data_IF_492806313819
#
_entry.id   IF_492806313819
#
_cell.length_a   1.000
_cell.length_b   1.000
_cell.length_c   1.000
_cell.angle_alpha   90.00
_cell.angle_beta   90.00
_cell.angle_gamma   90.00
#
_symmetry.space_group_name_H-M   'P 1'
#
loop_
_entity.id
_entity.type
_entity.pdbx_description
1 polymer ?
#
# COMPACT_ATOMS: atom_id res chain seq x y z
N UNK A 1 6.42 -22.11 16.76
CA UNK A 1 5.42 -22.87 16.19
C UNK A 1 4.42 -22.89 17.23
N UNK A 2 4.09 -22.64 17.80
CA UNK A 2 3.09 -22.80 19.32
C UNK A 2 2.08 -22.78 19.11
N UNK A 3 1.50 -21.84 18.16
CA UNK A 3 -0.24 -21.98 17.43
C UNK A 3 -0.33 -22.23 16.72
N UNK A 4 -0.28 -23.82 16.86
CA UNK A 4 -1.20 -24.54 15.73
C UNK A 4 0.05 -25.80 15.04
N UNK A 5 -0.09 -26.48 13.96
CA UNK A 5 0.88 -27.27 13.44
C UNK A 5 1.49 -25.85 12.22
N UNK A 6 3.29 -26.09 12.20
CA UNK A 6 4.02 -24.99 11.45
C UNK A 6 3.12 -23.46 12.06
N UNK A 7 2.59 -22.81 12.99
CA UNK A 7 2.21 -21.51 12.86
C UNK A 7 1.08 -21.28 12.06
N UNK A 8 0.59 -22.19 11.20
CA UNK A 8 -0.36 -21.86 10.43
C UNK A 8 -1.37 -20.96 11.02
N UNK A 9 -1.85 -20.76 12.21
CA UNK A 9 -3.22 -20.24 12.96
C UNK A 9 -2.68 -18.88 13.69
N UNK A 10 -1.00 -19.10 13.36
CA UNK A 10 -0.95 -17.58 14.36
C UNK A 10 -1.50 -15.84 13.71
N UNK A 11 -2.02 -15.92 12.12
CA UNK A 11 -2.36 -14.71 11.85
C UNK A 11 -4.15 -14.74 12.03
N UNK A 12 -4.85 -15.67 12.10
CA UNK A 12 -6.14 -15.80 12.42
C UNK A 12 -6.43 -15.24 14.21
N UNK A 13 -5.14 -15.43 15.10
CA UNK A 13 -5.20 -15.80 16.72
C UNK A 13 -4.56 -14.76 16.92
N UNK A 14 -4.13 -13.22 16.15
CA UNK A 14 -3.77 -12.23 16.22
C UNK A 14 -4.88 -11.28 15.42
N UNK A 15 -5.49 -11.54 14.16
CA UNK A 15 -6.54 -10.68 14.25
C UNK A 15 -7.93 -11.39 15.10
N UNK A 16 -8.08 -12.22 15.64
CA UNK A 16 -8.77 -12.77 16.59
C UNK A 16 -8.76 -11.43 18.08
N UNK A 17 -7.33 -11.64 18.76
CA UNK A 17 -7.06 -10.49 19.82
C UNK A 17 -7.27 -8.92 19.16
N UNK A 18 -6.93 -8.77 18.06
CA UNK A 18 -6.75 -7.46 17.41
C UNK A 18 -8.55 -7.06 17.50
N UNK A 19 -9.28 -7.49 16.85
CA UNK A 19 -10.79 -7.11 16.98
C UNK A 19 -11.57 -7.21 18.42
N UNK A 20 -10.73 -8.36 19.58
CA UNK A 20 -11.45 -8.51 20.41
C UNK A 20 -11.33 -7.82 21.66
N UNK A 21 -10.08 -6.55 21.35
CA UNK A 21 -9.71 -5.89 22.49
C UNK A 21 -10.71 -4.88 22.23
N UNK A 22 -10.79 -3.92 23.18
CA UNK A 22 -11.27 -2.34 23.46
C UNK A 22 -11.03 -1.29 22.56
N UNK A 23 -11.37 -0.74 21.82
CA UNK A 23 -10.77 0.02 20.95
C UNK A 23 -10.78 1.92 21.50
N UNK A 24 -9.62 2.15 21.96
CA UNK A 24 -9.45 3.72 22.45
C UNK A 24 -8.98 4.67 21.71
N UNK A 25 -9.76 5.16 21.76
CA UNK A 25 -9.86 7.04 21.20
C UNK A 25 -9.44 8.06 21.65
N UNK A 26 -8.84 8.76 21.30
CA UNK A 26 -7.74 9.68 22.08
C UNK A 26 -8.60 10.99 22.04
N UNK A 27 -8.64 11.37 23.26
CA UNK A 27 -9.36 12.61 23.54
C UNK A 27 -9.53 13.97 22.65
N UNK A 28 -8.51 14.19 22.09
CA UNK A 28 -7.54 15.09 21.35
C UNK A 28 -7.74 15.18 19.39
N UNK A 29 -8.86 13.57 19.15
CA UNK A 29 -8.34 13.06 17.93
C UNK A 29 -9.69 13.79 17.09
N UNK A 30 -9.54 14.27 15.93
CA UNK A 30 -10.69 14.21 15.31
C UNK A 30 -11.76 12.69 14.79
N UNK A 31 -12.37 13.10 15.20
CA UNK A 31 -13.24 11.66 15.64
C UNK A 31 -13.37 10.60 14.05
N UNK A 32 -14.31 11.62 13.61
CA UNK A 32 -15.09 11.01 11.91
C UNK A 32 -13.74 10.82 11.09
N UNK A 33 -12.66 11.75 10.74
CA UNK A 33 -11.81 11.48 9.95
C UNK A 33 -10.71 10.31 10.73
N UNK A 34 -10.36 10.13 11.74
CA UNK A 34 -9.78 8.92 12.05
C UNK A 34 -10.36 7.69 12.18
N UNK A 35 -11.69 7.63 12.33
CA UNK A 35 -12.65 6.46 12.23
C UNK A 35 -12.39 6.07 10.87
N UNK A 36 -12.68 6.80 9.50
CA UNK A 36 -12.19 6.91 7.97
C UNK A 36 -11.16 6.66 7.65
N UNK A 37 -10.30 7.57 8.30
CA UNK A 37 -8.76 6.78 6.95
C UNK A 37 -8.21 5.41 7.20
N UNK A 38 -8.80 4.55 7.88
CA UNK A 38 -7.95 3.01 7.94
C UNK A 38 -9.17 2.36 7.05
N UNK A 39 -10.60 2.72 7.17
CA UNK A 39 -11.11 1.98 6.03
C UNK A 39 -11.40 2.35 4.80
N UNK A 40 -10.82 3.50 4.35
CA UNK A 40 -10.80 3.80 3.55
C UNK A 40 -9.47 3.65 2.49
N UNK A 41 -8.89 3.60 3.33
CA UNK A 41 -7.17 2.80 2.99
C UNK A 41 -7.33 1.33 2.20
N UNK A 42 -8.11 0.57 3.26
CA UNK A 42 -8.25 -0.62 3.05
C UNK A 42 -8.82 -0.52 1.79
N UNK A 43 -10.11 0.36 1.52
CA UNK A 43 -11.29 0.21 0.69
C UNK A 43 -10.36 0.30 -0.91
N UNK A 44 -9.37 1.23 -0.82
CA UNK A 44 -8.32 1.57 -1.90
C UNK A 44 -7.29 0.13 -2.04
N UNK A 45 -6.67 0.22 -1.29
CA UNK A 45 -5.93 -1.33 -1.65
C UNK A 45 -6.64 -2.71 -2.42
N UNK A 46 -8.19 -2.63 -1.93
CA UNK A 46 -8.95 -3.85 -2.59
C UNK A 46 -9.20 -3.33 -4.25
N UNK A 47 -9.39 -2.22 -4.49
CA UNK A 47 -10.00 -1.74 -5.67
C UNK A 47 -8.91 -1.77 -6.66
N UNK A 48 -7.55 -1.83 -6.14
CA UNK A 48 -6.00 -1.68 -7.16
C UNK A 48 -5.91 -3.58 -7.12
N UNK A 49 -6.77 -4.22 -6.67
CA UNK A 49 -6.81 -5.69 -7.44
C UNK A 49 -7.70 -6.06 -8.48
N UNK A 50 -8.78 -5.13 -8.78
CA UNK A 50 -9.61 -5.19 -9.44
C UNK A 50 -8.81 -4.97 -10.62
N UNK A 51 -7.70 -4.79 -11.55
CA UNK A 51 -7.05 -3.81 -12.25
C UNK A 51 -6.36 -5.28 -12.87
N UNK A 52 -6.02 -6.23 -11.80
CA UNK A 52 -5.08 -7.69 -12.46
C UNK A 52 -5.53 -8.31 -13.15
N UNK A 53 -5.28 -8.67 -14.17
CA UNK A 53 -5.84 -9.63 -15.40
C UNK A 53 -5.68 -11.14 -14.79
N UNK A 54 -6.35 -11.52 -14.44
CA UNK A 54 -6.20 -13.32 -14.08
C UNK A 54 -6.99 -14.20 -15.20
N UNK A 55 -6.77 -15.13 -15.54
CA UNK A 55 -7.31 -16.60 -16.19
C UNK A 55 -8.75 -16.33 -16.58
N UNK A 56 -9.62 -15.73 -15.51
CA UNK A 56 -11.03 -15.39 -15.33
C UNK A 56 -10.81 -13.80 -15.44
N UNK A 57 -10.98 -13.02 -16.01
CA UNK A 57 -11.09 -11.19 -15.98
C UNK A 57 -12.27 -11.38 -15.80
N UNK A 58 -12.51 -10.90 -14.70
CA UNK A 58 -13.89 -10.58 -14.52
C UNK A 58 -14.36 -8.66 -15.24
N UNK A 59 -13.30 -8.12 -15.12
CA UNK A 59 -13.43 -6.51 -15.52
C UNK A 59 -12.21 -6.19 -16.50
N UNK A 60 -12.73 -5.84 -17.50
CA UNK A 60 -11.66 -5.06 -18.46
C UNK A 60 -11.47 -3.73 -18.60
N UNK A 61 -10.21 -3.25 -18.09
CA UNK A 61 -10.49 -1.96 -18.58
C UNK A 61 -9.35 -1.38 -19.63
N UNK A 62 -9.96 -0.64 -20.29
CA UNK A 62 -9.14 -0.58 -21.69
C UNK A 62 -8.09 0.33 -21.22
N UNK A 63 -8.23 1.61 -19.48
CA UNK A 63 -7.12 2.62 -19.39
C UNK A 63 -6.50 1.47 -17.82
N UNK A 64 -6.57 0.67 -17.87
CA UNK A 64 -5.76 -0.37 -16.97
C UNK A 64 -4.49 0.57 -15.64
N UNK A 65 -3.94 0.91 -17.08
CA UNK A 65 -2.46 1.53 -16.07
C UNK A 65 -2.51 3.04 -15.57
N UNK A 66 -3.82 3.71 -16.46
CA UNK A 66 -4.18 4.78 -15.57
C UNK A 66 -4.77 4.75 -14.21
N UNK A 67 -5.62 3.70 -14.46
CA UNK A 67 -6.79 3.73 -13.10
C UNK A 67 -6.16 3.10 -12.26
N UNK A 68 -4.98 2.24 -12.44
CA UNK A 68 -4.05 2.12 -11.25
C UNK A 68 -3.25 3.45 -10.79
N UNK A 69 -2.47 3.89 -11.65
CA UNK A 69 -1.87 6.07 -10.60
C UNK A 69 -3.04 6.48 -9.93
N UNK A 70 -4.58 6.37 -10.37
CA UNK A 70 -5.65 6.85 -10.22
C UNK A 70 -5.59 6.89 -8.38
N UNK A 71 -5.29 5.54 -8.56
CA UNK A 71 -5.76 4.46 -7.06
C UNK A 71 -4.25 4.67 -5.94
N UNK A 72 -3.21 4.78 -6.77
CA UNK A 72 -1.67 5.35 -5.99
C UNK A 72 -2.00 6.18 -5.23
N UNK A 73 -1.92 7.26 -5.81
CA UNK A 73 -2.17 8.94 -5.27
C UNK A 73 -3.43 8.92 -4.78
N UNK A 74 -4.29 8.45 -4.61
CA UNK A 74 -5.38 8.30 -3.29
C UNK A 74 -5.42 7.90 -2.46
N UNK A 75 -4.45 6.86 -2.19
CA UNK A 75 -3.63 6.12 -1.51
C UNK A 75 -3.19 7.28 -0.18
N UNK A 76 -1.95 7.71 -0.59
CA UNK A 76 -1.49 9.17 -0.61
C UNK A 76 -2.14 9.70 0.77
N UNK A 77 -3.03 10.52 0.31
CA UNK A 77 -4.67 10.94 1.05
C UNK A 77 -4.59 10.60 2.05
N UNK A 78 -4.75 8.73 1.74
CA UNK A 78 -5.20 7.97 3.32
C UNK A 78 -4.43 8.29 4.30
N UNK A 79 -2.99 8.04 3.84
CA UNK A 79 -1.96 8.53 4.94
C UNK A 79 -1.32 9.91 5.12
N UNK A 80 -1.81 10.29 4.81
CA UNK A 80 -2.23 11.82 5.29
C UNK A 80 -3.04 12.26 6.29
N UNK A 81 -3.86 11.79 6.08
CA UNK A 81 -5.53 11.88 6.90
C UNK A 81 -5.13 11.09 8.08
N UNK A 82 -4.81 9.88 8.04
CA UNK A 82 -4.74 9.45 8.99
C UNK A 82 -3.48 9.72 10.25
N UNK A 83 -2.55 10.31 9.46
CA UNK A 83 -1.72 11.01 10.30
C UNK A 83 -1.59 12.28 11.23
N UNK A 84 -2.84 13.27 10.49
CA UNK A 84 -3.14 14.45 10.65
C UNK A 84 -4.50 14.06 11.89
N UNK A 85 -5.66 12.85 11.72
CA UNK A 85 -6.64 12.93 12.80
C UNK A 85 -6.25 12.62 14.28
N UNK A 86 -5.21 12.31 14.55
CA UNK A 86 -4.72 11.75 15.99
C UNK A 86 -4.14 13.11 16.30
N UNK A 87 -3.91 14.06 15.72
CA UNK A 87 -3.65 15.55 16.39
C UNK A 87 -2.59 15.48 17.67
N UNK A 88 -1.32 14.36 17.53
CA UNK A 88 -0.17 14.94 18.01
C UNK A 88 1.11 15.34 17.23
N UNK A 89 2.22 15.69 17.40
CA UNK A 89 3.17 16.26 17.11
C UNK A 89 3.89 15.34 16.16
N UNK A 90 3.93 14.21 17.05
CA UNK A 90 4.57 12.70 16.62
C UNK A 90 4.14 12.30 15.53
N UNK A 91 2.71 12.08 15.15
CA UNK A 91 2.25 11.15 14.09
C UNK A 91 1.63 11.92 13.30
N UNK A 92 2.13 13.32 13.05
CA UNK A 92 2.24 14.30 12.13
C UNK A 92 3.26 14.01 11.31
N UNK A 93 4.38 14.70 12.08
CA UNK A 93 5.65 14.38 11.43
C UNK A 93 6.00 13.28 10.80
N UNK A 94 5.44 11.72 11.61
CA UNK A 94 5.56 10.71 10.95
C UNK A 94 5.30 10.38 9.71
N UNK A 95 3.44 10.69 9.46
CA UNK A 95 3.35 10.99 9.15
C UNK A 95 3.03 11.96 7.41
N UNK A 96 3.84 12.71 7.37
CA UNK A 96 4.13 13.64 6.64
C UNK A 96 5.69 13.53 5.84
N UNK A 97 6.30 12.38 6.52
CA UNK A 97 7.93 12.01 6.22
C UNK A 97 7.13 10.72 4.94
N UNK A 98 6.19 9.62 5.86
CA UNK A 98 5.72 8.79 5.09
C UNK A 98 5.47 9.37 3.37
N UNK A 99 4.70 10.62 3.81
CA UNK A 99 3.48 11.27 2.28
C UNK A 99 4.92 11.75 1.72
N UNK A 100 5.74 12.15 2.17
CA UNK A 100 6.95 12.54 0.83
C UNK A 100 7.53 11.82 0.06
N UNK A 101 8.15 10.65 0.76
CA UNK A 101 8.87 9.38 0.36
C UNK A 101 7.60 8.47 -0.91
N UNK A 102 6.30 8.51 -0.12
CA UNK A 102 5.47 7.79 -1.25
C UNK A 102 5.35 8.50 -2.45
N UNK A 103 5.28 9.94 -2.54
CA UNK A 103 5.14 10.57 -3.66
C UNK A 103 6.11 10.96 -4.56
N UNK A 104 7.18 10.89 -4.05
CA UNK A 104 8.74 11.01 -4.43
C UNK A 104 9.10 9.65 -5.55
N UNK A 105 8.40 8.23 -5.07
CA UNK A 105 8.51 6.99 -5.57
C UNK A 105 7.30 6.86 -6.73
N UNK A 106 6.25 7.25 -6.59
CA UNK A 106 5.39 7.31 -6.95
C UNK A 106 5.15 7.86 -8.88
N UNK A 107 6.23 9.18 -8.39
CA UNK A 107 6.57 9.52 -10.16
C UNK A 107 7.69 9.18 -10.59
N UNK A 108 8.30 8.29 -9.54
CA UNK A 108 9.80 7.28 -10.49
C UNK A 108 8.94 6.47 -11.27
N UNK A 109 7.86 5.59 -10.44
CA UNK A 109 7.28 4.20 -10.61
C UNK A 109 6.11 4.61 -11.87
N UNK A 110 5.95 5.94 -11.98
CA UNK A 110 5.11 6.65 -13.29
C UNK A 110 5.93 6.57 -14.54
N UNK A 111 7.21 6.99 -14.41
CA UNK A 111 7.70 6.61 -15.66
C UNK A 111 8.45 5.78 -15.91
N UNK A 112 9.03 4.95 -14.56
CA UNK A 112 9.56 3.28 -15.40
C UNK A 112 8.75 2.73 -16.18
N UNK A 113 7.14 3.03 -15.54
CA UNK A 113 5.61 1.77 -16.44
C UNK A 113 5.39 2.56 -17.83
N UNK A 114 5.73 3.89 -17.95
CA UNK A 114 5.88 4.50 -18.80
C UNK A 114 6.52 4.13 -20.12
N UNK A 115 8.10 3.64 -19.46
CA UNK A 115 9.02 3.12 -20.87
C UNK A 115 8.12 1.39 -21.10
N UNK A 116 8.24 1.03 -20.34
CA UNK A 116 7.31 -0.23 -20.78
C UNK A 116 5.83 -0.31 -21.39
N UNK A 117 4.59 0.77 -20.95
CA UNK A 117 3.67 0.84 -22.00
C UNK A 117 4.21 1.29 -23.26
N UNK A 118 5.42 2.08 -23.85
CA UNK A 118 5.81 2.56 -24.79
C UNK A 118 6.19 1.13 -25.91
N UNK A 119 6.42 0.05 -24.98
CA UNK A 119 6.85 -1.46 -26.20
C UNK A 119 5.44 -2.04 -26.29
N UNK A 120 4.80 -1.35 -25.74
CA UNK A 120 2.99 -2.39 -25.85
C UNK A 120 1.97 -1.34 -26.41
N UNK A 121 2.33 -0.10 -26.77
CA UNK A 121 1.02 1.17 -27.49
C UNK A 121 0.40 0.80 -27.03
N UNK A 122 -0.40 0.60 -25.89
CA UNK A 122 -1.42 0.58 -24.83
C UNK A 122 -1.65 0.27 -23.57
N UNK A 123 -2.61 0.84 -22.76
CA UNK A 123 -2.70 0.82 -21.36
C UNK A 123 -3.46 -0.14 -20.89
N UNK A 124 -4.04 -1.22 -21.70
CA UNK A 124 -4.66 -2.42 -21.06
C UNK A 124 -3.54 -3.67 -20.83
N UNK A 125 -3.85 -4.16 -19.86
CA UNK A 125 -2.94 -5.12 -19.00
C UNK A 125 -3.07 -6.13 -19.10
N UNK A 126 -4.47 -6.41 -19.81
CA UNK A 126 -4.21 -7.81 -20.71
C UNK A 126 -3.44 -7.70 -22.20
N UNK A 127 -2.99 -6.67 -22.82
CA UNK A 127 -2.37 -6.80 -23.86
C UNK A 127 -0.69 -6.84 -23.58
N UNK A 128 -0.47 -6.68 -22.28
CA UNK A 128 0.80 -6.68 -21.87
C UNK A 128 0.94 -8.38 -21.62
N UNK A 129 0.09 -9.00 -21.33
CA UNK A 129 0.25 -10.55 -20.73
C UNK A 129 0.61 -11.20 -22.06
N UNK A 130 -0.37 -10.81 -23.20
CA UNK A 130 -0.14 -11.16 -24.99
C UNK A 130 1.45 -10.99 -24.97
N UNK A 131 1.78 -9.58 -25.12
CA UNK A 131 3.36 -9.56 -25.31
C UNK A 131 4.24 -10.19 -24.78
N UNK A 132 4.18 -10.29 -23.75
CA UNK A 132 4.94 -11.12 -22.42
C UNK A 132 5.60 -12.49 -23.08
N UNK A 133 4.65 -13.38 -23.75
CA UNK A 133 4.20 -14.48 -24.05
C UNK A 133 5.58 -15.22 -24.23
N UNK A 134 6.73 -14.49 -25.20
CA UNK A 134 7.86 -15.11 -25.88
C UNK A 134 8.73 -14.68 -25.38
N UNK A 135 9.16 -13.60 -24.91
CA UNK A 135 9.90 -12.86 -23.78
C UNK A 135 9.66 -11.89 -22.57
N UNK A 136 9.86 -12.33 -21.76
CA UNK A 136 9.36 -11.39 -20.75
C UNK A 136 9.65 -10.11 -20.36
N UNK A 137 9.22 -8.83 -20.23
CA UNK A 137 9.91 -7.43 -20.40
C UNK A 137 11.00 -7.35 -19.36
N UNK A 138 10.96 -8.00 -17.62
CA UNK A 138 11.82 -7.90 -17.19
C UNK A 138 13.26 -8.53 -17.27
N UNK A 139 13.62 -9.56 -18.69
CA UNK A 139 14.57 -10.12 -19.23
C UNK A 139 15.40 -8.44 -19.88
N UNK A 140 14.38 -8.20 -20.71
CA UNK A 140 14.57 -7.24 -21.93
C UNK A 140 15.27 -5.51 -21.11
N UNK A 141 14.62 -5.32 -19.63
CA UNK A 141 14.77 -4.45 -19.49
C UNK A 141 15.72 -4.19 -17.89
N UNK A 142 16.11 -5.47 -18.03
CA UNK A 142 16.93 -5.74 -16.50
C UNK A 142 16.97 -4.63 -15.72
N UNK A 143 17.73 -3.60 -16.04
CA UNK A 143 17.66 -2.44 -14.99
C UNK A 143 17.10 -1.39 -14.67
N UNK A 144 15.90 -1.08 -15.59
CA UNK A 144 14.65 -0.72 -14.82
C UNK A 144 13.90 -1.60 -14.18
N UNK A 145 13.82 -3.39 -14.40
CA UNK A 145 12.99 -3.65 -13.96
C UNK A 145 13.88 -3.75 -12.18
N UNK A 146 15.05 -3.74 -11.75
CA UNK A 146 15.91 -3.50 -10.50
C UNK A 146 15.24 -1.93 -9.86
N UNK A 147 15.32 -1.20 -10.46
CA UNK A 147 14.70 0.33 -10.45
C UNK A 147 13.18 0.20 -9.91
N UNK A 148 11.96 -0.63 -10.88
CA UNK A 148 10.60 -0.76 -10.34
C UNK A 148 10.80 -1.38 -9.04
N UNK A 149 11.53 -2.31 -8.90
CA UNK A 149 11.31 -3.34 -7.39
C UNK A 149 12.01 -2.24 -6.36
N UNK A 150 13.03 -1.58 -6.66
CA UNK A 150 13.43 -0.75 -5.22
C UNK A 150 11.82 0.41 -5.42
N UNK A 151 11.19 1.00 -6.21
CA UNK A 151 10.64 1.83 -6.37
C UNK A 151 9.03 1.45 -5.87
N UNK A 152 8.80 0.09 -5.87
CA UNK A 152 7.44 -0.24 -5.04
C UNK A 152 7.90 -0.83 -4.16
N UNK A 153 8.71 -1.28 -3.23
CA UNK A 153 9.50 -1.43 -2.58
C UNK A 153 9.07 0.08 -1.47
N UNK A 154 9.75 1.14 -1.53
CA UNK A 154 10.28 2.11 -1.59
C UNK A 154 8.24 2.96 -1.33
N UNK A 155 7.58 2.64 -2.21
CA UNK A 155 6.23 3.27 -1.98
C UNK A 155 5.42 2.63 -0.93
N UNK A 156 5.70 1.23 -0.78
CA UNK A 156 4.90 0.76 -0.09
C UNK A 156 5.02 0.54 1.68
N UNK A 157 6.30 1.60 1.90
CA UNK A 157 7.31 1.73 2.93
C UNK A 157 8.12 0.63 4.13
N UNK A 158 8.48 -0.25 2.66
CA UNK A 158 8.73 -1.69 3.34
C UNK A 158 10.39 -1.69 3.16
N UNK A 159 11.17 -2.64 4.34
CA UNK A 159 12.22 -2.27 4.56
C UNK A 159 12.87 -3.23 3.66
N UNK A 160 14.18 -1.92 2.74
CA UNK A 160 14.90 -1.55 3.93
C UNK A 160 14.52 0.40 3.68
N UNK A 161 13.38 0.36 2.75
CA UNK A 161 13.02 1.78 3.33
C UNK A 161 11.55 2.42 4.21
N UNK A 162 12.13 1.92 5.26
CA UNK A 162 10.86 1.73 6.31
C UNK A 162 11.45 2.91 7.65
N UNK A 163 11.58 3.91 6.89
CA UNK A 163 12.10 5.33 7.99
C UNK A 163 11.04 5.99 8.48
N UNK A 164 10.23 5.76 8.18
CA UNK A 164 8.54 6.66 8.46
C UNK A 164 8.51 5.51 9.98
N UNK A 165 8.16 4.38 10.28
CA UNK A 165 7.63 3.36 11.35
C UNK A 165 8.76 2.43 11.85
N UNK A 166 9.89 2.61 11.04
CA UNK A 166 11.00 2.11 11.63
C UNK A 166 11.35 2.34 13.23
N UNK A 167 11.17 1.29 14.11
CA UNK A 167 10.84 1.36 15.21
C UNK A 167 12.26 2.02 16.89
N UNK A 168 13.31 2.28 15.92
CA UNK A 168 14.06 3.07 16.35
C UNK A 168 14.34 4.40 16.26
N UNK A 169 13.53 5.11 15.31
CA UNK A 169 13.66 6.31 15.36
C UNK A 169 12.43 7.13 15.41
N UNK A 170 11.46 7.07 15.81
CA UNK A 170 10.14 7.31 16.23
C UNK A 170 8.95 6.06 16.69
N UNK A 171 8.67 6.42 17.84
CA UNK A 171 7.42 5.64 18.16
C UNK A 171 6.53 5.41 16.70
N UNK A 172 6.17 4.53 16.10
CA UNK A 172 5.62 3.67 15.41
C UNK A 172 4.63 4.93 14.51
N UNK A 173 5.19 5.90 14.25
CA UNK A 173 5.02 6.85 12.89
C UNK A 173 3.64 7.32 12.89
N UNK A 174 3.03 6.59 12.17
CA UNK A 174 1.53 7.41 12.18
C UNK A 174 0.04 6.42 12.55
N UNK A 175 0.72 5.26 12.93
CA UNK A 175 0.45 3.85 13.55
C UNK A 175 0.17 3.98 14.68
N UNK A 176 0.99 5.19 15.70
CA UNK A 176 0.99 5.60 16.84
C UNK A 176 -0.36 5.26 18.08
N UNK A 177 -1.58 6.17 17.52
CA UNK A 177 -2.89 6.21 18.11
C UNK A 177 -3.83 5.49 17.78
N UNK A 178 -3.43 4.56 16.61
CA UNK A 178 -4.65 3.69 15.72
C UNK A 178 -4.60 2.25 17.08
N UNK A 179 -5.24 2.13 17.91
CA UNK A 179 -5.70 0.93 18.45
C UNK A 179 -6.31 -0.18 17.85
N UNK A 180 -6.36 -1.64 18.20
CA UNK A 180 -7.26 -2.98 17.59
C UNK A 180 -7.75 -2.98 16.40
N UNK A 181 -9.12 -3.04 16.25
CA UNK A 181 -9.32 -2.76 14.63
C UNK A 181 -8.97 -1.47 14.04
N UNK A 182 -8.91 -0.35 13.99
CA UNK A 182 -8.33 0.74 13.22
C UNK A 182 -6.94 0.15 12.64
N UNK A 183 -6.36 -0.43 13.76
CA UNK A 183 -4.19 -0.72 13.54
C UNK A 183 -4.74 -1.99 12.86
N UNK A 184 -5.64 -2.78 13.17
CA UNK A 184 -5.22 -4.31 12.27
C UNK A 184 -6.00 -3.79 10.39
N UNK A 185 -6.87 -2.50 10.55
CA UNK A 185 -7.37 -2.17 9.24
C UNK A 185 -6.41 -1.66 8.03
N UNK A 186 -5.00 -0.62 9.07
CA UNK A 186 -3.50 -0.67 8.74
C UNK A 186 -2.97 -1.38 8.17
N UNK A 187 -2.74 -2.49 9.19
CA UNK A 187 -1.93 -3.33 8.78
C UNK A 187 -2.39 -4.06 7.17
N UNK A 188 -3.67 -4.68 7.01
CA UNK A 188 -4.40 -5.09 6.22
C UNK A 188 -4.44 -4.51 4.42
N UNK A 189 -4.77 -3.29 5.07
CA UNK A 189 -4.25 -1.94 3.79
C UNK A 189 -3.06 -2.22 3.63
N UNK A 190 -2.03 -2.09 3.95
CA UNK A 190 -0.71 -2.46 3.77
C UNK A 190 -0.21 -3.65 2.81
N UNK A 191 -0.62 -4.74 4.15
CA UNK A 191 -0.07 -6.08 3.13
C UNK A 191 -0.81 -6.22 1.98
N UNK A 192 -2.11 -5.89 2.19
CA UNK A 192 -3.15 -6.07 0.11
C UNK A 192 -2.45 -4.94 -0.67
N UNK A 193 -1.25 -3.78 -0.47
CA UNK A 193 -0.57 -3.40 -1.36
C UNK A 193 0.92 -3.34 -1.73
N UNK A 194 1.25 -4.50 -1.35
CA UNK A 194 2.14 -5.28 -1.18
C UNK A 194 1.77 -6.50 -2.49
#
# INVERSE_FOLDING_TARGET
NKLGFLGILQPFSDAIKLFTKEQTYPLFSNYLVYYFSPIFSFFLSLLIWMVIPYYFNMISFNLGFLFFFCCTSLGVYTLMISGWSSNSSYSLLGGLRAVAQTISYEVSLALIMLSVIIMVMDFNLIKFSYYQFMIWFMFMMMPLSLCWLCSSLAETNRTPFDFAEGESELVSGFNVEYSSGGFALIFLAEYSSI
#
